data_IF_805056559772
#
_entry.id   IF_805056559772
#
_cell.length_a   1.000
_cell.length_b   1.000
_cell.length_c   1.000
_cell.angle_alpha   90.00
_cell.angle_beta   90.00
_cell.angle_gamma   90.00
#
_symmetry.space_group_name_H-M   'P 1'
#
loop_
_entity.id
_entity.type
_entity.pdbx_description
1 polymer ?
#
# COMPACT_ATOMS: atom_id res chain seq x y z
N UNK A 1 6.87 2.97 -9.16
CA UNK A 1 6.88 3.92 -10.08
C UNK A 1 5.39 4.00 -10.08
N UNK A 2 4.76 5.08 -11.01
CA UNK A 2 3.25 5.03 -11.70
C UNK A 2 3.47 4.39 -12.97
N UNK A 3 1.65 4.40 -13.10
CA UNK A 3 2.12 3.63 -14.42
C UNK A 3 2.63 4.47 -15.87
N UNK A 4 2.50 5.88 -15.79
CA UNK A 4 2.93 6.73 -16.74
C UNK A 4 4.52 6.47 -17.07
N UNK A 5 5.27 7.30 -16.04
CA UNK A 5 6.68 6.69 -15.51
C UNK A 5 7.01 5.74 -16.35
N UNK A 6 6.07 4.39 -15.59
CA UNK A 6 7.25 3.44 -16.08
C UNK A 6 6.88 3.29 -17.45
N UNK A 7 5.95 3.72 -18.34
CA UNK A 7 5.35 3.41 -20.00
C UNK A 7 7.11 4.09 -20.43
N UNK A 8 6.99 5.28 -20.02
CA UNK A 8 7.93 6.67 -20.48
C UNK A 8 9.68 5.92 -20.40
N UNK A 9 9.83 5.63 -18.86
CA UNK A 9 11.00 4.31 -18.49
C UNK A 9 10.99 3.25 -19.54
N UNK A 10 9.64 2.42 -20.34
CA UNK A 10 10.03 1.48 -21.28
C UNK A 10 10.96 2.08 -22.64
N UNK A 11 10.03 3.14 -22.69
CA UNK A 11 10.37 3.87 -24.30
C UNK A 11 11.67 4.20 -24.15
N UNK A 12 12.12 5.04 -22.89
CA UNK A 12 13.70 5.46 -22.82
C UNK A 12 14.61 4.40 -23.17
N UNK A 13 14.16 3.68 -22.02
CA UNK A 13 15.18 1.84 -22.06
C UNK A 13 15.49 1.20 -23.87
N UNK A 14 14.18 1.19 -24.36
CA UNK A 14 14.06 0.86 -25.72
C UNK A 14 14.69 1.69 -26.92
N UNK A 15 14.71 3.34 -26.74
CA UNK A 15 15.27 4.26 -27.27
C UNK A 15 16.89 4.32 -27.17
N UNK A 16 17.38 3.55 -25.85
CA UNK A 16 18.68 3.76 -25.66
C UNK A 16 19.66 2.99 -26.06
N UNK A 17 18.65 1.26 -26.22
CA UNK A 17 19.30 0.16 -26.75
C UNK A 17 19.40 0.31 -28.22
N UNK A 18 18.41 0.58 -29.08
CA UNK A 18 18.41 0.63 -30.71
C UNK A 18 19.05 1.95 -30.85
N UNK A 19 19.58 2.61 -29.89
CA UNK A 19 20.66 3.88 -30.65
C UNK A 19 21.97 3.41 -30.31
N UNK A 20 22.15 2.40 -29.54
CA UNK A 20 23.65 1.84 -29.32
C UNK A 20 24.41 1.41 -30.27
N UNK A 21 24.04 0.11 -31.43
CA UNK A 21 24.83 0.24 -32.46
C UNK A 21 25.16 1.23 -33.57
N UNK A 22 24.82 2.65 -33.09
CA UNK A 22 24.45 3.95 -34.02
C UNK A 22 25.62 4.62 -33.86
N UNK A 23 26.09 5.06 -32.27
CA UNK A 23 26.72 5.97 -32.18
C UNK A 23 27.58 5.90 -30.71
N UNK A 24 28.58 6.48 -30.89
CA UNK A 24 29.35 5.79 -29.74
C UNK A 24 29.43 6.52 -28.83
N UNK A 25 28.74 7.86 -28.79
CA UNK A 25 28.05 8.93 -27.89
C UNK A 25 26.90 8.20 -26.50
N UNK A 26 26.99 7.13 -27.02
CA UNK A 26 25.59 6.11 -26.27
C UNK A 26 26.26 5.50 -25.47
N UNK A 27 27.73 4.65 -25.25
CA UNK A 27 28.21 3.82 -24.44
C UNK A 27 28.04 4.51 -22.77
N UNK A 28 28.35 5.90 -22.11
CA UNK A 28 28.28 5.77 -21.52
C UNK A 28 26.77 5.48 -20.58
N UNK A 29 25.80 5.83 -21.46
CA UNK A 29 24.48 5.41 -21.16
C UNK A 29 23.85 3.89 -21.01
N UNK A 30 24.79 3.16 -22.01
CA UNK A 30 23.92 2.26 -21.94
C UNK A 30 25.10 1.02 -21.46
N UNK A 31 26.46 1.50 -20.45
CA UNK A 31 26.93 1.21 -18.92
C UNK A 31 26.10 1.29 -17.65
N UNK A 32 25.11 2.45 -17.71
CA UNK A 32 24.45 2.60 -16.66
C UNK A 32 23.63 1.73 -16.91
N UNK A 33 23.11 1.80 -18.09
CA UNK A 33 21.58 0.63 -18.42
C UNK A 33 21.87 -0.58 -18.02
N UNK A 34 23.36 -1.20 -18.12
CA UNK A 34 23.74 -2.73 -17.55
C UNK A 34 24.28 -2.48 -16.14
N UNK A 35 24.62 -0.94 -15.85
CA UNK A 35 24.42 -1.43 -14.08
C UNK A 35 23.59 -1.78 -13.21
N UNK A 36 22.47 -0.59 -13.84
CA UNK A 36 20.79 -0.49 -13.68
C UNK A 36 20.01 -2.02 -13.40
N UNK A 37 20.36 -2.36 -14.95
CA UNK A 37 19.66 -3.85 -14.90
C UNK A 37 20.40 -4.87 -14.14
N UNK A 38 21.76 -5.13 -14.19
CA UNK A 38 22.92 -6.05 -13.40
C UNK A 38 22.14 -6.07 -11.59
N UNK A 39 22.27 -4.47 -10.87
CA UNK A 39 21.65 -4.15 -9.84
C UNK A 39 19.93 -4.75 -9.50
N UNK A 40 19.27 -4.08 -10.43
CA UNK A 40 17.60 -4.69 -10.18
C UNK A 40 18.05 -6.10 -10.06
N UNK A 41 18.14 -6.81 -11.23
CA UNK A 41 18.11 -8.26 -11.21
C UNK A 41 19.19 -8.53 -10.20
N UNK A 42 20.27 -8.51 -9.53
CA UNK A 42 20.89 -9.36 -8.09
C UNK A 42 19.69 -9.21 -6.97
N UNK A 43 19.22 -7.49 -6.95
CA UNK A 43 18.46 -7.11 -5.96
C UNK A 43 17.01 -7.73 -6.20
N UNK A 44 16.53 -7.81 -6.50
CA UNK A 44 15.25 -8.85 -6.94
C UNK A 44 15.42 -9.99 -6.64
N UNK A 45 16.39 -11.08 -6.93
CA UNK A 45 16.94 -11.96 -6.61
C UNK A 45 16.94 -12.48 -4.90
N UNK A 46 17.45 -11.77 -4.08
CA UNK A 46 17.48 -11.37 -2.98
C UNK A 46 16.19 -11.96 -2.05
N UNK A 47 16.19 -12.49 -0.68
CA UNK A 47 15.09 -12.89 -0.13
C UNK A 47 14.32 -11.67 0.50
N UNK A 48 13.18 -11.13 0.29
CA UNK A 48 12.12 -10.22 0.48
C UNK A 48 12.89 -8.54 -0.09
N UNK A 49 12.71 -8.82 -1.78
CA UNK A 49 13.55 -7.36 -2.11
C UNK A 49 12.26 -6.30 -1.73
N UNK A 50 12.36 -5.81 -0.53
CA UNK A 50 12.28 -4.36 -0.44
C UNK A 50 12.55 -3.19 -0.85
N UNK A 51 11.67 -2.26 -1.57
CA UNK A 51 11.35 -0.64 -1.98
C UNK A 51 12.46 -0.10 -1.98
N UNK A 52 12.76 0.07 -0.60
CA UNK A 52 14.07 0.62 0.03
C UNK A 52 14.92 0.26 -0.73
N UNK A 53 16.10 -0.70 -1.22
CA UNK A 53 16.78 -1.32 -1.85
C UNK A 53 17.09 -0.61 -3.01
N UNK A 54 15.77 -0.05 -3.94
CA UNK A 54 15.63 0.42 -5.23
C UNK A 54 16.11 1.66 -5.18
N UNK A 55 16.04 2.02 -3.68
CA UNK A 55 16.10 3.93 -4.31
C UNK A 55 17.47 4.30 -4.88
N UNK A 56 18.59 3.80 -5.19
CA UNK A 56 19.50 4.31 -5.94
C UNK A 56 19.59 3.77 -7.46
N UNK A 57 18.42 2.98 -7.77
CA UNK A 57 18.17 3.50 -9.04
C UNK A 57 16.92 4.64 -9.56
N UNK A 58 16.74 4.82 -8.76
CA UNK A 58 15.68 5.81 -9.03
C UNK A 58 16.03 7.26 -9.55
N UNK A 59 17.29 8.04 -9.59
CA UNK A 59 17.90 8.88 -10.51
C UNK A 59 17.83 8.34 -11.90
N UNK A 60 18.43 7.26 -12.12
CA UNK A 60 19.01 6.55 -13.40
C UNK A 60 17.78 6.45 -14.46
N UNK A 61 16.70 5.96 -13.55
CA UNK A 61 15.00 5.65 -14.14
C UNK A 61 14.43 7.02 -14.48
N UNK A 62 14.39 7.81 -13.31
CA UNK A 62 14.08 9.65 -14.04
C UNK A 62 14.84 9.97 -15.67
N UNK A 63 16.23 9.80 -15.62
CA UNK A 63 16.91 10.08 -16.91
C UNK A 63 16.20 9.11 -17.86
N UNK A 64 15.77 7.29 -17.92
CA UNK A 64 15.29 6.93 -18.69
C UNK A 64 13.99 7.41 -18.88
N UNK A 65 13.45 7.36 -18.09
CA UNK A 65 11.90 8.85 -18.60
C UNK A 65 12.27 9.72 -19.23
N UNK A 66 13.21 10.58 -19.15
CA UNK A 66 13.05 11.95 -19.72
C UNK A 66 13.49 11.45 -21.36
N UNK A 67 14.55 10.63 -21.67
CA UNK A 67 14.27 9.87 -22.65
C UNK A 67 12.83 9.72 -23.58
N UNK A 68 12.27 8.84 -22.87
CA UNK A 68 10.75 8.23 -23.11
C UNK A 68 10.04 10.05 -23.53
N UNK A 69 9.78 10.62 -22.55
CA UNK A 69 9.80 12.19 -22.58
C UNK A 69 9.95 13.02 -23.74
N UNK A 70 10.93 12.71 -24.44
CA UNK A 70 11.86 12.96 -25.36
C UNK A 70 11.30 12.80 -26.65
N UNK A 71 11.04 11.18 -26.50
CA UNK A 71 10.32 10.85 -27.68
C UNK A 71 8.80 11.11 -28.09
N UNK A 72 8.27 11.23 -26.99
CA UNK A 72 6.81 11.67 -26.92
C UNK A 72 6.61 13.01 -27.20
N UNK A 73 7.60 13.73 -27.20
CA UNK A 73 7.68 15.28 -27.47
C UNK A 73 7.97 15.68 -28.68
N UNK A 74 9.12 14.58 -29.57
CA UNK A 74 9.11 15.08 -30.35
C UNK A 74 9.04 14.52 -31.86
N UNK A 75 8.16 13.03 -31.67
CA UNK A 75 7.43 11.79 -32.32
C UNK A 75 6.03 12.11 -32.17
N UNK A 76 5.53 11.96 -31.31
CA UNK A 76 3.77 11.87 -31.07
C UNK A 76 3.52 12.99 -30.85
N UNK A 77 3.76 14.39 -30.21
CA UNK A 77 3.03 15.34 -29.51
C UNK A 77 3.29 16.70 -31.53
N UNK A 78 4.25 16.01 -32.18
CA UNK A 78 4.43 16.67 -33.42
C UNK A 78 3.39 16.15 -34.79
N UNK A 79 2.11 15.55 -34.33
CA UNK A 79 1.15 15.12 -35.22
C UNK A 79 -0.30 15.82 -35.51
N UNK A 80 0.48 16.92 -35.17
CA UNK A 80 -0.04 18.53 -34.99
C UNK A 80 0.33 19.45 -35.23
N UNK A 81 0.25 20.74 -36.44
CA UNK A 81 0.81 21.80 -36.64
C UNK A 81 0.52 22.67 -35.50
N UNK A 82 -0.84 22.62 -34.98
CA UNK A 82 -1.14 23.58 -34.39
C UNK A 82 -0.22 23.74 -32.67
N UNK A 83 0.38 24.41 -32.92
CA UNK A 83 0.90 25.06 -31.03
C UNK A 83 0.28 24.96 -30.22
N UNK A 84 -1.31 25.12 -29.97
CA UNK A 84 -2.58 25.45 -29.33
C UNK A 84 -2.42 23.66 -28.97
N UNK A 85 -2.55 22.91 -29.86
CA UNK A 85 -2.97 21.09 -29.25
C UNK A 85 -1.79 21.12 -28.92
N UNK A 86 -0.38 21.20 -29.44
CA UNK A 86 1.02 20.54 -28.84
C UNK A 86 0.87 21.37 -27.33
N UNK A 87 0.42 22.23 -26.86
CA UNK A 87 0.77 22.86 -25.88
C UNK A 87 -0.44 22.51 -24.69
N UNK A 88 -1.08 22.10 -25.24
CA UNK A 88 -2.49 21.49 -24.72
C UNK A 88 -2.02 19.61 -24.02
N UNK A 89 -1.71 19.28 -25.01
CA UNK A 89 -1.04 17.86 -25.01
C UNK A 89 0.17 17.75 -24.17
N UNK A 90 1.05 19.07 -24.01
CA UNK A 90 2.10 18.95 -22.97
C UNK A 90 1.57 18.78 -21.95
N UNK A 91 0.53 19.62 -21.62
CA UNK A 91 0.31 19.66 -20.31
C UNK A 91 -0.44 18.97 -19.66
N UNK A 92 -1.56 18.13 -20.44
CA UNK A 92 -1.76 17.09 -20.08
C UNK A 92 -0.87 16.17 -19.58
N UNK A 93 0.05 15.70 -20.49
CA UNK A 93 1.22 14.70 -20.18
C UNK A 93 2.19 14.70 -18.49
N UNK A 94 2.07 16.17 -18.60
CA UNK A 94 2.95 16.92 -17.17
C UNK A 94 1.84 16.36 -16.19
N UNK A 95 0.30 16.58 -16.04
CA UNK A 95 -0.55 16.27 -15.44
C UNK A 95 -0.86 14.89 -15.18
N UNK A 96 -0.83 13.84 -16.34
CA UNK A 96 -0.78 12.22 -16.08
C UNK A 96 0.21 12.08 -14.84
N UNK A 97 1.39 12.56 -15.53
CA UNK A 97 2.53 12.10 -14.69
C UNK A 97 3.14 12.37 -13.51
N UNK A 98 1.85 13.63 -12.52
CA UNK A 98 1.77 14.03 -11.29
C UNK A 98 0.85 13.65 -10.46
N UNK A 99 -0.06 12.96 -11.26
CA UNK A 99 -1.41 12.72 -10.78
C UNK A 99 -1.00 11.09 -9.30
N UNK A 100 -0.12 10.37 -9.90
CA UNK A 100 0.43 9.13 -9.25
C UNK A 100 1.06 9.47 -7.79
N UNK A 101 2.64 10.14 -8.51
CA UNK A 101 3.48 10.91 -6.91
C UNK A 101 2.77 11.69 -6.41
N UNK A 102 1.74 13.15 -6.85
CA UNK A 102 1.21 14.21 -6.05
C UNK A 102 -0.58 12.69 -5.30
N UNK A 103 -0.54 12.15 -5.65
CA UNK A 103 -1.76 10.78 -4.41
C UNK A 103 -1.22 10.39 -4.04
N UNK A 104 -0.03 9.72 -4.03
CA UNK A 104 0.81 8.97 -2.78
C UNK A 104 1.60 9.83 -1.69
N UNK A 105 1.75 11.08 -2.28
CA UNK A 105 2.86 12.19 -1.21
C UNK A 105 1.12 13.01 -0.98
N UNK A 106 0.07 12.88 -0.83
CA UNK A 106 -0.43 13.41 0.03
C UNK A 106 -1.17 13.15 1.34
N UNK A 107 -0.32 11.53 1.63
CA UNK A 107 -0.45 11.17 3.23
C UNK A 107 0.07 12.00 3.92
N UNK A 108 0.93 12.76 3.53
CA UNK A 108 2.06 13.46 4.17
C UNK A 108 1.65 14.65 4.43
N UNK A 109 0.80 15.35 4.41
CA UNK A 109 -0.41 16.42 4.38
C UNK A 109 -1.49 15.66 5.54
N UNK A 110 -1.60 14.43 5.63
CA UNK A 110 -2.76 14.08 6.68
C UNK A 110 -2.77 13.26 7.73
N UNK A 111 -3.94 13.17 8.69
CA UNK A 111 -3.61 12.17 9.86
C UNK A 111 -3.15 10.67 9.58
N UNK A 112 -2.14 10.11 9.82
CA UNK A 112 -2.20 8.86 10.16
C UNK A 112 -3.34 8.33 10.39
N UNK A 113 -3.92 7.23 9.22
CA UNK A 113 -4.93 6.33 10.19
C UNK A 113 -5.47 5.50 11.24
N UNK A 114 -4.46 5.28 11.70
CA UNK A 114 -4.29 4.60 13.04
C UNK A 114 -4.43 5.42 14.17
N UNK A 115 -3.75 6.82 14.03
CA UNK A 115 -4.09 8.33 15.03
C UNK A 115 -5.66 8.34 15.13
N UNK A 116 -5.93 8.54 13.62
CA UNK A 116 -7.54 9.14 13.49
C UNK A 116 -8.08 8.05 14.35
N UNK A 117 -8.28 6.70 13.94
CA UNK A 117 -8.51 5.73 14.79
C UNK A 117 -8.75 5.59 15.91
N UNK A 118 -7.17 5.55 16.62
CA UNK A 118 -7.35 5.87 18.13
C UNK A 118 -7.88 7.02 19.04
N UNK A 119 -7.79 8.75 17.99
CA UNK A 119 -8.76 9.08 18.66
C UNK A 119 -10.43 9.00 18.37
N UNK A 120 -10.56 8.59 17.34
CA UNK A 120 -12.16 7.95 17.33
C UNK A 120 -12.28 7.00 18.61
N UNK A 121 -11.29 6.23 18.87
CA UNK A 121 -11.89 5.10 20.22
C UNK A 121 -12.01 5.69 21.24
N UNK A 122 -10.67 6.48 21.40
CA UNK A 122 -10.61 7.08 22.91
C UNK A 122 -11.86 8.39 23.30
N UNK A 123 -12.42 8.62 22.38
CA UNK A 123 -13.85 9.55 21.91
C UNK A 123 -15.50 8.61 22.22
N UNK A 124 -15.46 7.48 21.53
CA UNK A 124 -16.76 7.18 21.07
C UNK A 124 -16.36 6.06 22.04
N UNK A 125 -15.95 4.69 22.46
CA UNK A 125 -15.78 3.37 23.08
C UNK A 125 -15.87 3.85 24.38
N UNK A 126 -16.19 2.96 25.24
CA UNK A 126 -16.48 3.06 26.78
C UNK A 126 -15.00 2.33 27.18
N UNK A 127 -14.33 3.24 28.29
CA UNK A 127 -13.37 2.75 29.02
C UNK A 127 -13.42 1.54 29.09
N UNK A 128 -12.10 1.00 29.67
CA UNK A 128 -11.80 -0.51 30.34
C UNK A 128 -12.73 -1.51 29.21
N UNK A 129 -13.03 -1.10 28.27
CA UNK A 129 -13.46 -2.42 27.21
C UNK A 129 -12.22 -3.21 26.78
N UNK A 130 -12.27 -4.05 26.40
CA UNK A 130 -11.04 -5.40 25.67
C UNK A 130 -11.45 -5.04 23.99
N UNK A 131 -10.10 -4.35 23.96
CA UNK A 131 -9.71 -4.35 22.17
C UNK A 131 -8.97 -4.64 21.71
N UNK A 132 -9.28 -6.10 20.74
CA UNK A 132 -7.96 -7.14 20.10
C UNK A 132 -7.65 -6.81 19.21
N UNK A 133 -6.19 -6.66 18.77
CA UNK A 133 -5.45 -6.26 17.72
C UNK A 133 -5.23 -8.02 17.34
N UNK A 134 -4.08 -7.65 16.16
CA UNK A 134 -2.98 -8.91 15.51
C UNK A 134 -2.46 -9.42 16.43
N UNK A 135 -1.67 -9.86 16.08
CA UNK A 135 -0.30 -10.80 16.11
C UNK A 135 0.55 -9.72 15.00
N UNK A 136 1.85 -9.46 15.40
CA UNK A 136 2.62 -9.03 13.83
C UNK A 136 2.10 -7.71 13.30
N UNK A 137 0.87 -6.81 14.14
CA UNK A 137 0.27 -5.85 13.72
C UNK A 137 0.28 -4.81 14.77
N UNK A 138 0.03 -3.25 14.45
CA UNK A 138 0.22 -2.52 15.71
C UNK A 138 -1.12 -2.36 16.78
N UNK A 139 -1.16 -2.51 17.50
CA UNK A 139 -2.54 -2.69 18.59
C UNK A 139 -2.89 -1.22 18.95
N UNK A 140 -4.59 -1.23 18.24
CA UNK A 140 -4.84 0.50 18.80
C UNK A 140 -5.94 0.76 20.23
N UNK A 141 -6.00 1.10 20.57
CA UNK A 141 -5.53 2.77 20.31
C UNK A 141 -3.77 2.85 20.86
N UNK A 142 -3.36 3.92 20.21
CA UNK A 142 -2.15 4.47 20.71
C UNK A 142 -2.19 5.47 21.16
N UNK A 143 -1.17 5.80 21.99
CA UNK A 143 -1.21 6.99 22.66
C UNK A 143 -1.35 8.35 22.10
N UNK A 144 -2.53 9.06 22.27
CA UNK A 144 -2.88 10.18 21.84
C UNK A 144 -2.63 11.35 22.68
N UNK A 145 -2.73 12.46 21.94
CA UNK A 145 -2.95 14.03 22.92
C UNK A 145 -4.54 14.16 23.87
N UNK A 146 -5.38 13.69 22.62
CA UNK A 146 -6.60 13.97 23.34
C UNK A 146 -7.24 12.17 24.03
N UNK A 147 -7.04 11.95 24.86
CA UNK A 147 -7.12 10.80 25.20
C UNK A 147 -8.24 10.09 26.08
N UNK A 148 -8.92 11.60 26.88
CA UNK A 148 -10.18 11.81 27.84
C UNK A 148 -9.93 11.13 28.78
N UNK A 149 -8.74 10.51 29.28
CA UNK A 149 -7.87 10.18 30.45
C UNK A 149 -8.66 8.32 30.66
N UNK A 150 -9.16 7.25 29.45
CA UNK A 150 -9.64 6.79 29.52
C UNK A 150 -8.27 5.81 28.77
N UNK A 151 -8.75 4.62 29.52
CA UNK A 151 -7.65 2.92 29.62
C UNK A 151 -8.54 1.95 28.73
N UNK A 152 -7.78 1.43 28.17
CA UNK A 152 -8.41 0.35 27.61
C UNK A 152 -7.62 -1.30 27.79
N UNK A 153 -8.38 -2.04 27.93
CA UNK A 153 -7.79 -3.61 27.90
C UNK A 153 -7.29 -3.81 26.13
N UNK A 154 -5.65 -4.84 26.39
CA UNK A 154 -5.57 -5.34 24.56
C UNK A 154 -5.16 -6.37 24.96
N UNK A 155 -4.98 -7.09 23.93
CA UNK A 155 -4.50 -8.44 23.72
C UNK A 155 -4.57 -8.68 22.39
N UNK A 156 -3.48 -9.59 21.52
CA UNK A 156 -3.81 -9.76 20.30
C UNK A 156 -4.09 -11.01 19.96
N UNK A 157 -4.68 -11.70 18.87
CA UNK A 157 -4.88 -12.60 17.80
C UNK A 157 -3.83 -13.06 17.50
N UNK A 158 -3.35 -14.42 17.72
CA UNK A 158 -1.84 -15.04 17.30
C UNK A 158 -2.67 -15.78 15.73
N UNK A 159 -2.63 -14.58 14.39
CA UNK A 159 -3.37 -15.11 13.34
C UNK A 159 -2.27 -15.98 12.63
N UNK A 160 -1.28 -15.49 12.77
CA UNK A 160 0.28 -16.21 11.79
C UNK A 160 0.45 -17.47 12.20
N UNK A 161 -0.19 -18.00 13.75
CA UNK A 161 0.57 -19.70 14.25
C UNK A 161 -0.12 -20.62 12.99
N UNK A 162 0.03 -21.76 12.84
CA UNK A 162 -0.45 -22.92 11.90
C UNK A 162 -1.67 -23.01 12.58
N UNK A 163 -2.79 -23.64 11.34
CA UNK A 163 -4.07 -23.12 11.34
C UNK A 163 -4.56 -24.44 11.93
N UNK A 164 -4.01 -24.56 13.29
CA UNK A 164 -4.68 -25.93 13.69
C UNK A 164 -5.78 -25.91 14.70
N UNK A 165 -6.39 -26.69 15.43
CA UNK A 165 -7.92 -26.82 16.60
C UNK A 165 -7.18 -25.69 17.93
N UNK A 166 -6.44 -26.26 18.21
CA UNK A 166 -5.47 -25.44 19.19
C UNK A 166 -5.83 -23.89 19.25
N UNK A 167 -5.01 -23.37 18.35
CA UNK A 167 -4.38 -21.77 17.88
C UNK A 167 -6.51 -21.58 17.91
N UNK A 168 -7.90 -22.10 17.34
CA UNK A 168 -8.63 -21.71 17.17
C UNK A 168 -9.25 -21.71 18.68
N UNK A 169 -9.32 -22.89 19.50
CA UNK A 169 -9.77 -22.84 20.89
C UNK A 169 -9.00 -21.55 20.96
N UNK A 170 -7.88 -20.95 21.36
CA UNK A 170 -7.10 -19.88 21.84
C UNK A 170 -7.70 -18.40 21.40
N UNK A 171 -8.02 -18.79 20.03
CA UNK A 171 -8.31 -17.34 19.26
C UNK A 171 -9.59 -17.24 19.82
N UNK A 172 -11.16 -18.09 19.79
CA UNK A 172 -12.33 -18.42 19.78
C UNK A 172 -12.21 -17.50 21.41
N UNK A 173 -11.25 -17.90 22.54
CA UNK A 173 -11.72 -17.72 23.88
C UNK A 173 -11.20 -16.21 24.01
N UNK A 174 -10.39 -15.71 23.41
CA UNK A 174 -10.11 -14.40 23.07
C UNK A 174 -11.37 -13.24 22.46
N UNK A 175 -11.48 -13.82 21.22
CA UNK A 175 -12.60 -13.36 20.76
C UNK A 175 -14.10 -13.11 21.28
N UNK A 176 -14.11 -14.20 22.34
CA UNK A 176 -15.56 -14.52 23.05
C UNK A 176 -15.77 -13.51 23.98
N UNK A 177 -14.12 -13.07 24.63
CA UNK A 177 -14.17 -12.12 25.98
C UNK A 177 -14.04 -10.42 25.39
N UNK A 178 -13.60 -10.47 24.44
CA UNK A 178 -13.34 -9.42 23.54
C UNK A 178 -14.76 -8.06 23.17
N UNK A 179 -14.98 -7.02 23.83
CA UNK A 179 -15.67 -6.30 23.09
C UNK A 179 -15.70 -5.94 21.96
N UNK A 180 -14.32 -5.51 20.99
CA UNK A 180 -13.71 -5.17 20.26
C UNK A 180 -12.52 -5.64 19.29
N UNK A 181 -12.66 -5.78 17.79
CA UNK A 181 -11.84 -6.62 17.13
C UNK A 181 -11.41 -5.71 15.99
N UNK A 182 -10.17 -4.93 16.28
CA UNK A 182 -9.54 -3.88 14.99
C UNK A 182 -8.35 -4.72 14.33
N UNK A 183 -8.89 -4.54 12.89
CA UNK A 183 -7.93 -4.47 11.87
C UNK A 183 -6.72 -3.40 11.95
N UNK A 184 -6.01 -3.20 12.24
CA UNK A 184 -4.73 -1.62 12.05
C UNK A 184 -4.46 -1.87 10.85
N UNK A 185 -4.26 -2.74 9.85
CA UNK A 185 -3.91 -2.57 8.45
C UNK A 185 -4.29 -4.02 7.77
N UNK A 186 -3.75 -4.04 6.43
CA UNK A 186 -3.88 -5.05 5.80
C UNK A 186 -3.19 -6.60 5.56
N UNK A 187 -2.23 -6.24 6.89
CA UNK A 187 -0.78 -7.57 6.92
C UNK A 187 -1.65 -8.81 6.98
N UNK A 188 -2.41 -9.02 8.06
CA UNK A 188 -2.78 -10.49 8.49
C UNK A 188 -3.99 -10.60 7.12
N UNK A 189 -4.97 -10.51 6.84
CA UNK A 189 -5.60 -10.56 5.99
C UNK A 189 -5.37 -10.28 4.15
N UNK A 190 -4.40 -9.62 4.50
CA UNK A 190 -3.99 -9.17 2.92
C UNK A 190 -2.74 -10.29 2.18
N UNK A 191 -2.29 -11.01 3.66
CA UNK A 191 -1.34 -11.85 3.11
C UNK A 191 -2.07 -13.42 3.18
N UNK A 192 -2.59 -13.81 4.26
CA UNK A 192 -2.86 -15.17 4.70
C UNK A 192 -3.99 -15.26 3.90
N UNK A 193 -5.17 -14.36 3.42
CA UNK A 193 -5.64 -14.83 2.31
C UNK A 193 -5.04 -15.25 0.84
N UNK A 194 -4.14 -14.99 1.03
CA UNK A 194 -3.28 -15.19 -0.71
C UNK A 194 -3.19 -17.32 -0.74
N UNK A 195 -3.13 -17.76 0.78
CA UNK A 195 -2.54 -19.18 0.61
C UNK A 195 -3.54 -20.03 1.65
N UNK A 196 -4.15 -20.20 1.09
CA UNK A 196 -5.89 -20.89 1.58
C UNK A 196 -5.79 -22.00 2.39
N UNK A 197 -5.03 -23.13 1.40
CA UNK A 197 -4.39 -24.12 1.52
C UNK A 197 -3.85 -24.16 2.60
N UNK A 198 -2.54 -23.59 3.51
CA UNK A 198 -2.14 -23.33 4.44
C UNK A 198 -3.02 -22.93 5.69
N UNK A 199 -3.87 -21.90 5.26
CA UNK A 199 -4.60 -21.32 6.50
C UNK A 199 -5.81 -20.96 6.27
N UNK A 200 -6.68 -22.58 5.70
CA UNK A 200 -8.25 -22.92 5.26
C UNK A 200 -9.09 -22.09 6.19
N UNK A 201 -9.06 -21.92 7.93
CA UNK A 201 -10.39 -21.75 8.28
C UNK A 201 -9.58 -20.14 8.66
N UNK A 202 -8.55 -19.62 8.75
CA UNK A 202 -8.13 -18.28 8.71
C UNK A 202 -8.60 -17.74 7.80
N UNK A 203 -8.39 -17.96 6.56
CA UNK A 203 -8.96 -17.50 5.37
C UNK A 203 -10.40 -17.21 5.12
N UNK A 204 -11.07 -18.47 5.66
CA UNK A 204 -12.71 -17.97 5.49
C UNK A 204 -13.15 -17.11 6.45
N UNK A 205 -12.31 -17.00 8.32
CA UNK A 205 -13.18 -16.09 8.99
C UNK A 205 -12.65 -14.10 8.28
N UNK A 206 -11.30 -14.84 7.87
CA UNK A 206 -10.86 -12.95 7.13
C UNK A 206 -11.86 -12.75 6.30
N UNK A 207 -12.41 -13.73 5.08
CA UNK A 207 -13.45 -13.54 4.32
C UNK A 207 -14.96 -12.86 4.79
N UNK A 208 -15.67 -13.76 5.81
CA UNK A 208 -16.36 -13.96 6.40
C UNK A 208 -16.78 -12.35 7.06
N UNK A 209 -15.81 -11.57 7.40
CA UNK A 209 -15.32 -10.23 8.03
C UNK A 209 -15.21 -9.18 7.24
N UNK A 210 -14.77 -9.25 6.52
CA UNK A 210 -14.52 -8.25 5.06
C UNK A 210 -15.76 -8.16 4.79
N UNK A 211 -16.80 -8.78 4.19
CA UNK A 211 -17.52 -9.23 3.72
C UNK A 211 -19.17 -8.82 4.80
N UNK A 212 -18.68 -8.70 5.74
CA UNK A 212 -19.76 -8.65 6.64
C UNK A 212 -20.78 -9.60 7.35
N UNK A 213 -20.41 -10.43 6.70
CA UNK A 213 -21.18 -12.12 7.15
C UNK A 213 -20.54 -12.70 8.26
N UNK A 214 -19.73 -12.11 8.93
CA UNK A 214 -19.36 -12.95 9.95
C UNK A 214 -20.51 -13.29 11.28
N UNK A 215 -21.01 -13.75 12.21
CA UNK A 215 -21.96 -13.37 13.16
C UNK A 215 -21.70 -13.23 14.37
N UNK A 216 -20.63 -13.04 14.71
CA UNK A 216 -19.58 -12.50 16.10
C UNK A 216 -19.41 -11.20 16.30
N UNK A 217 -19.27 -10.42 15.02
CA UNK A 217 -18.57 -9.06 14.74
C UNK A 217 -19.08 -8.48 13.32
N UNK A 218 -19.47 -7.17 13.84
CA UNK A 218 -19.73 -6.18 12.58
C UNK A 218 -19.19 -5.03 12.73
N UNK A 219 -19.00 -5.03 11.94
CA UNK A 219 -18.25 -3.48 11.55
C UNK A 219 -19.10 -2.35 11.89
N UNK A 220 -18.17 -0.98 12.72
CA UNK A 220 -18.75 -0.38 13.26
C UNK A 220 -18.14 1.12 12.60
N UNK A 221 -17.16 0.88 12.30
CA UNK A 221 -15.97 2.02 11.64
C UNK A 221 -15.02 1.60 11.18
N UNK A 222 -14.72 2.53 9.72
CA UNK A 222 -13.69 2.10 8.79
C UNK A 222 -12.98 3.47 8.89
N UNK A 223 -11.60 3.36 8.52
CA UNK A 223 -11.33 4.44 8.15
C UNK A 223 -9.82 4.04 6.95
N UNK A 224 -10.14 4.77 5.97
CA UNK A 224 -9.24 4.61 4.72
C UNK A 224 -8.11 5.35 4.40
N UNK A 225 -7.05 5.05 3.46
CA UNK A 225 -5.83 5.85 3.34
C UNK A 225 -6.61 7.02 2.39
N UNK A 226 -6.09 8.24 3.11
CA UNK A 226 -6.57 9.64 2.27
C UNK A 226 -5.99 9.49 0.31
N UNK A 227 -5.25 8.38 -0.34
CA UNK A 227 -4.88 8.39 -1.49
C UNK A 227 -6.07 7.81 -2.52
N UNK A 228 -6.81 7.35 -1.42
CA UNK A 228 -8.05 6.28 -2.04
C UNK A 228 -9.37 7.48 -2.45
N UNK A 229 -9.27 8.94 -1.73
CA UNK A 229 -9.65 10.06 -2.19
C UNK A 229 -9.70 10.54 -3.38
N UNK A 230 -8.41 9.97 -4.33
CA UNK A 230 -8.00 10.44 -5.77
C UNK A 230 -9.26 9.25 -6.65
N UNK A 231 -8.57 7.76 -6.47
CA UNK A 231 -9.62 6.61 -6.82
C UNK A 231 -8.99 5.65 -6.22
N UNK A 232 -10.16 4.57 -6.31
CA UNK A 232 -10.00 3.35 -5.57
C UNK A 232 -8.89 2.29 -6.62
N UNK A 233 -7.60 1.63 -5.69
CA UNK A 233 -6.95 0.83 -6.16
C UNK A 233 -7.07 -0.85 -6.05
N UNK A 234 -6.72 -1.33 -6.76
CA UNK A 234 -6.71 -2.77 -5.73
C UNK A 234 -5.35 -2.79 -4.80
N UNK A 235 -5.48 -3.24 -4.14
CA UNK A 235 -4.43 -2.91 -2.86
C UNK A 235 -3.04 -4.06 -3.16
N UNK A 236 -3.36 -5.18 -4.36
CA UNK A 236 -2.05 -5.33 -5.27
C UNK A 236 -1.71 -4.51 -6.52
N UNK A 237 -1.94 -3.30 -6.63
CA UNK A 237 -1.33 -2.60 -7.23
C UNK A 237 -0.78 -1.57 -6.70
N UNK A 238 -0.95 -1.53 -5.41
CA UNK A 238 0.28 -0.61 -3.80
C UNK A 238 0.96 -1.34 -3.54
N UNK A 239 2.12 -0.82 -3.07
CA UNK A 239 3.15 -1.48 -2.03
C UNK A 239 2.71 -1.54 -0.83
N UNK A 240 3.13 -2.40 -0.75
CA UNK A 240 2.65 -3.04 0.77
C UNK A 240 3.21 -1.69 2.41
N UNK A 241 4.29 -1.60 1.85
CA UNK A 241 4.57 -0.39 2.85
C UNK A 241 3.32 0.80 2.72
N UNK A 242 2.59 1.45 1.73
CA UNK A 242 1.54 2.34 2.11
C UNK A 242 0.59 1.33 2.47
N UNK A 243 0.08 0.64 2.24
CA UNK A 243 -1.02 -0.40 2.77
C UNK A 243 -0.91 -1.08 4.50
N UNK A 244 0.39 -1.21 4.68
CA UNK A 244 1.00 -1.48 5.56
C UNK A 244 0.99 -0.25 6.98
N UNK A 245 2.28 0.14 6.40
CA UNK A 245 3.19 0.96 7.52
C UNK A 245 2.39 2.66 6.92
N UNK A 246 2.53 3.11 6.03
CA UNK A 246 2.04 4.45 5.90
C UNK A 246 0.97 4.70 6.05
N UNK A 247 -0.23 4.82 5.61
CA UNK A 247 -1.56 4.79 5.59
C UNK A 247 -2.58 3.66 5.79
N UNK A 248 -2.32 2.75 6.63
CA UNK A 248 -3.41 1.55 6.05
C UNK A 248 -4.38 1.88 6.33
N UNK A 249 -5.26 0.91 6.09
CA UNK A 249 -6.69 0.69 6.47
C UNK A 249 -6.90 0.18 7.85
N UNK A 250 -7.81 0.72 8.60
CA UNK A 250 -8.32 0.29 9.76
C UNK A 250 -9.60 0.51 9.84
N UNK A 251 -10.45 -0.95 10.48
CA UNK A 251 -11.25 -1.58 10.38
C UNK A 251 -11.81 -1.64 11.84
N UNK A 252 -12.81 -1.54 12.43
CA UNK A 252 -12.97 -1.84 13.78
C UNK A 252 -14.31 -2.15 13.92
N UNK A 253 -14.48 -3.64 14.33
CA UNK A 253 -15.61 -4.91 14.78
C UNK A 253 -16.16 -4.53 16.20
N UNK A 254 -17.62 -4.49 16.72
CA UNK A 254 -18.01 -4.49 17.91
C UNK A 254 -18.71 -5.77 17.53
N UNK A 255 -18.39 -6.49 18.88
CA UNK A 255 -18.80 -7.86 19.23
C UNK A 255 -20.19 -8.11 19.21
N UNK A 256 -21.02 -8.70 18.45
CA UNK A 256 -22.78 -8.82 17.84
C UNK A 256 -23.10 -9.05 19.68
N UNK A 257 -22.71 -9.95 20.24
CA UNK A 257 -23.46 -10.24 21.86
C UNK A 257 -22.88 -9.14 23.00
N UNK A 258 -22.13 -8.14 22.35
CA UNK A 258 -21.79 -6.78 23.71
C UNK A 258 -22.61 -5.82 22.86
N UNK A 259 -23.58 -5.78 22.10
CA UNK A 259 -24.69 -4.81 21.39
C UNK A 259 -25.39 -4.26 22.21
#
# INVERSE_FOLDING_TARGET
MGIAPTILLLFGILRVVLSFPRRRESIPIFVILTWVLGFFIYQSLQVAPTLRYFIFLYPFLAIFAAFGINLLINYGLRITDSKLIRNLLFVILIVVLLIWPSMFSSIYFHKNTRVEASEWIYKNLPANSLIIGESWDDVLPIGVLNSDGKQFLSDQLPVFDPDTDEKWNKMNSILMKADYYVLSSNRGWGSIATVPKKYPKMSRFYNELLVNKNPNYKKIKEFRPYYYNFFELPNYLIDESFTVYDHPQVIIYKNVKKL
#
